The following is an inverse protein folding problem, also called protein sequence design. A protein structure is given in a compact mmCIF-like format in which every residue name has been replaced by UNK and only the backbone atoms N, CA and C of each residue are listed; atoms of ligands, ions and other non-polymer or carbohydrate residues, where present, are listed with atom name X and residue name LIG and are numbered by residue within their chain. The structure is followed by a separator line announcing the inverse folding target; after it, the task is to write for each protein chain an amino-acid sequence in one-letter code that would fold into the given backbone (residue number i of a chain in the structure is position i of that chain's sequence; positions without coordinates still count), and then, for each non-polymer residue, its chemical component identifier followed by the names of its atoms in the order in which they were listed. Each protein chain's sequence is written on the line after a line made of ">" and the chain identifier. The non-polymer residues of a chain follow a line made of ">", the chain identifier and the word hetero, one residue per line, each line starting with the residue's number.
data_IF_111774597953
#
_entry.id   IF_111774597953
#
_cell.length_a   1.000
_cell.length_b   1.000
_cell.length_c   1.000
_cell.angle_alpha   90.00
_cell.angle_beta   90.00
_cell.angle_gamma   90.00
#
_symmetry.space_group_name_H-M   'P 1'
#
loop_
_entity.id
_entity.type
_entity.pdbx_description
1 polymer ?
#
# COMPACT_ATOMS: atom_id res chain seq x y z
N UNK A 1 30.64 2.80 13.21
CA UNK A 1 29.77 1.30 13.79
C UNK A 1 30.85 0.34 12.98
N UNK A 2 30.83 -0.87 13.19
CA UNK A 2 31.59 -1.99 12.44
C UNK A 2 31.33 -2.16 11.26
N UNK A 3 32.53 -2.71 10.22
CA UNK A 3 31.92 -3.61 8.50
C UNK A 3 30.88 -4.38 9.39
N UNK A 4 30.59 -5.08 10.15
CA UNK A 4 29.22 -6.12 10.18
C UNK A 4 27.98 -5.24 10.45
N UNK A 5 28.03 -4.45 11.50
CA UNK A 5 26.95 -3.16 12.33
C UNK A 5 26.37 -2.99 10.52
N UNK A 6 27.32 -2.57 9.74
CA UNK A 6 27.14 -1.56 8.50
C UNK A 6 26.38 -2.51 7.70
N UNK A 7 27.18 -3.53 7.39
CA UNK A 7 26.46 -4.44 6.10
C UNK A 7 25.19 -4.99 6.95
N UNK A 8 24.70 -5.47 7.97
CA UNK A 8 23.25 -5.44 8.73
C UNK A 8 22.45 -4.43 8.08
N UNK A 9 22.88 -3.06 8.48
CA UNK A 9 22.16 -1.95 8.14
C UNK A 9 21.91 -1.67 6.57
N UNK A 10 22.78 -1.97 6.28
CA UNK A 10 22.40 -1.89 4.46
C UNK A 10 21.69 -3.11 4.06
N UNK A 11 21.77 -4.38 4.74
CA UNK A 11 20.53 -5.43 4.14
C UNK A 11 19.07 -4.80 4.62
N UNK A 12 19.17 -4.12 6.39
CA UNK A 12 17.99 -3.12 6.64
C UNK A 12 17.27 -2.58 5.51
N UNK A 13 18.04 -1.79 4.72
CA UNK A 13 17.85 -0.37 4.36
C UNK A 13 17.38 -1.39 2.55
N UNK A 14 17.85 -2.39 2.34
CA UNK A 14 17.18 -3.26 0.95
C UNK A 14 15.62 -3.79 1.57
N UNK A 15 15.67 -4.16 2.58
CA UNK A 15 14.00 -4.58 3.58
C UNK A 15 13.05 -3.96 3.19
N UNK A 16 13.61 -2.44 3.73
CA UNK A 16 12.25 -1.25 3.88
C UNK A 16 12.41 -1.06 2.45
N UNK A 17 13.22 -1.19 1.07
CA UNK A 17 12.99 -0.74 0.06
C UNK A 17 12.34 -1.31 -0.34
N UNK A 18 12.09 -2.97 -0.22
CA UNK A 18 11.39 -3.66 -0.64
C UNK A 18 9.22 -3.56 -0.21
N UNK A 19 9.79 -3.16 1.27
CA UNK A 19 8.40 -3.17 1.65
C UNK A 19 7.88 -1.44 1.44
N UNK A 20 8.67 -0.73 1.55
CA UNK A 20 7.94 0.44 0.43
C UNK A 20 7.49 0.61 -0.77
N UNK A 21 7.95 -0.11 -1.80
CA UNK A 21 7.61 -0.51 -2.61
C UNK A 21 5.90 -1.23 -2.88
N UNK A 22 6.10 -2.33 -1.69
CA UNK A 22 4.39 -3.00 -1.49
C UNK A 22 3.83 -2.39 -1.48
N UNK A 23 4.29 -1.64 -0.01
CA UNK A 23 3.22 -0.56 0.61
C UNK A 23 2.80 0.51 -0.63
N UNK A 24 3.21 1.11 -1.77
CA UNK A 24 3.06 1.97 -2.34
C UNK A 24 1.95 1.07 -3.78
N UNK A 25 2.51 0.11 -4.16
CA UNK A 25 1.28 -0.85 -4.78
C UNK A 25 0.25 -0.84 -4.03
N UNK A 26 -0.02 -1.60 -3.06
CA UNK A 26 -1.18 -1.39 -2.06
C UNK A 26 -1.87 -0.27 -2.13
N UNK A 27 -1.16 0.87 -1.67
CA UNK A 27 -1.83 2.49 -1.90
C UNK A 27 -2.51 2.64 -3.31
N UNK A 28 -1.87 2.68 -4.05
CA UNK A 28 -1.78 2.50 -5.87
C UNK A 28 -3.34 1.64 -6.07
N UNK A 29 -3.51 0.68 -5.53
CA UNK A 29 -4.83 -0.39 -5.76
C UNK A 29 -5.97 0.57 -5.12
N UNK A 30 -5.98 0.41 -3.28
CA UNK A 30 -6.59 1.33 -2.60
C UNK A 30 -7.08 2.61 -3.58
N UNK A 31 -6.39 3.58 -4.19
CA UNK A 31 -6.66 4.41 -4.91
C UNK A 31 -7.38 4.51 -6.07
N UNK A 32 -7.04 3.60 -7.04
CA UNK A 32 -7.69 2.96 -7.68
C UNK A 32 -9.18 2.16 -7.49
N UNK A 33 -9.52 1.80 -6.84
CA UNK A 33 -10.86 0.98 -5.96
C UNK A 33 -11.65 2.26 -5.62
N UNK A 34 -11.01 3.33 -4.98
CA UNK A 34 -11.57 4.57 -4.37
C UNK A 34 -11.87 5.07 -5.72
N UNK A 35 -11.69 5.69 -6.69
CA UNK A 35 -11.69 5.99 -7.36
C UNK A 35 -13.32 5.80 -8.65
N UNK A 36 -12.74 4.32 -8.71
CA UNK A 36 -14.10 3.53 -9.25
C UNK A 36 -15.27 3.38 -8.41
N UNK A 37 -15.26 3.49 -7.57
CA UNK A 37 -16.31 3.75 -6.11
C UNK A 37 -17.16 5.40 -6.67
N UNK A 38 -16.45 6.57 -7.08
CA UNK A 38 -16.30 7.92 -7.02
C UNK A 38 -17.38 7.53 -8.45
N UNK A 39 -16.89 6.87 -9.71
CA UNK A 39 -17.12 6.86 -11.00
C UNK A 39 -18.60 5.78 -10.43
N UNK A 40 -18.62 5.19 -10.06
CA UNK A 40 -19.98 4.51 -9.71
C UNK A 40 -21.01 5.37 -9.50
N UNK A 41 -20.88 6.04 -8.16
CA UNK A 41 -21.38 6.63 -7.58
C UNK A 41 -21.76 8.32 -8.61
N UNK A 42 -21.15 8.24 -9.52
CA UNK A 42 -21.19 9.40 -10.54
C UNK A 42 -22.50 8.77 -11.48
N UNK A 43 -21.94 7.33 -11.84
CA UNK A 43 -23.16 6.85 -12.78
C UNK A 43 -24.67 6.87 -12.16
N UNK A 44 -24.65 6.34 -11.14
CA UNK A 44 -25.64 5.98 -10.17
C UNK A 44 -26.68 7.27 -10.28
N UNK A 45 -26.26 8.30 -10.02
CA UNK A 45 -26.73 9.94 -10.03
C UNK A 45 -27.12 10.25 -11.10
N UNK A 46 -26.41 9.70 -12.18
CA UNK A 46 -26.67 10.32 -13.25
C UNK A 46 -28.47 9.14 -14.29
N UNK A 47 -28.01 8.00 -13.88
CA UNK A 47 -29.16 7.33 -13.89
C UNK A 47 -30.48 7.29 -13.06
N UNK A 48 -30.48 7.42 -11.97
CA UNK A 48 -31.49 7.75 -11.20
C UNK A 48 -32.52 9.06 -11.53
N UNK A 49 -31.40 9.90 -12.08
CA UNK A 49 -32.14 11.24 -12.24
C UNK A 49 -32.82 10.99 -13.88
N UNK A 50 -32.54 10.13 -14.77
CA UNK A 50 -33.24 9.83 -15.92
C UNK A 50 -34.24 8.50 -15.97
N UNK A 51 -34.21 7.84 -14.94
CA UNK A 51 -34.90 6.91 -14.70
C UNK A 51 -36.65 7.00 -14.09
N UNK A 52 -37.88 7.27 -14.89
CA UNK A 52 -39.21 7.31 -14.42
C UNK A 52 -39.25 6.30 -13.55
N UNK A 53 -40.17 6.35 -12.60
CA UNK A 53 -40.79 5.27 -11.97
C UNK A 53 -41.55 4.09 -12.68
N UNK A 54 -41.77 4.30 -14.05
CA UNK A 54 -42.50 3.51 -14.84
C UNK A 54 -41.66 2.61 -15.54
N UNK A 55 -40.46 2.94 -15.66
CA UNK A 55 -39.19 2.51 -16.60
C UNK A 55 -38.72 0.83 -15.28
N UNK A 56 -39.20 0.11 -15.83
CA UNK A 56 -38.80 -1.19 -15.08
C UNK A 56 -37.27 -1.69 -15.44
N UNK A 57 -37.25 -1.68 -16.57
CA UNK A 57 -35.32 -1.56 -16.74
C UNK A 57 -34.36 -0.73 -16.51
N UNK A 58 -34.80 0.74 -16.81
CA UNK A 58 -34.05 1.58 -15.67
C UNK A 58 -33.81 1.17 -14.40
N UNK A 59 -34.90 1.02 -13.86
CA UNK A 59 -35.07 0.58 -12.31
C UNK A 59 -33.97 -1.25 -11.82
N UNK A 60 -33.97 -1.87 -12.58
CA UNK A 60 -32.97 -2.93 -12.54
C UNK A 60 -31.72 -2.76 -12.69
N UNK A 61 -31.80 -1.70 -13.94
CA UNK A 61 -30.13 -1.01 -14.14
C UNK A 61 -29.25 -0.57 -13.11
N UNK A 62 -30.84 0.52 -12.36
CA UNK A 62 -29.95 1.24 -11.07
C UNK A 62 -30.11 0.49 -9.90
N UNK A 63 -30.49 -0.82 -9.75
CA UNK A 63 -30.51 -1.93 -8.29
C UNK A 63 -28.40 -2.39 -9.33
N UNK A 64 -28.82 -2.87 -10.23
CA UNK A 64 -27.10 -3.49 -10.43
C UNK A 64 -26.23 -2.58 -10.21
N UNK A 65 -26.30 -1.81 -10.27
CA UNK A 65 -25.29 -0.66 -10.42
C UNK A 65 -24.92 -0.34 -8.42
N UNK A 66 -25.78 0.17 -7.96
CA UNK A 66 -26.69 0.20 -6.20
C UNK A 66 -24.89 -1.47 -5.94
N UNK A 67 -25.99 -2.12 -6.38
CA UNK A 67 -25.48 -4.11 -5.83
C UNK A 67 -23.72 -3.73 -6.08
N UNK A 68 -23.69 -3.28 -7.09
CA UNK A 68 -21.42 -3.12 -7.45
C UNK A 68 -21.15 -2.30 -6.73
N UNK A 69 -22.15 -1.03 -6.01
CA UNK A 69 -21.67 -0.14 -5.26
C UNK A 69 -20.92 -0.79 -3.92
N UNK A 70 -22.19 -1.79 -3.61
CA UNK A 70 -22.15 -2.12 -1.85
C UNK A 70 -20.79 -3.03 -1.97
N UNK A 71 -20.58 -4.29 -3.01
CA UNK A 71 -19.91 -4.84 -3.33
C UNK A 71 -18.01 -4.49 -3.26
N UNK A 72 -18.33 -3.34 -3.93
CA UNK A 72 -16.94 -2.49 -4.25
C UNK A 72 -16.55 -1.94 -3.02
N UNK A 73 -17.67 -1.35 -2.18
CA UNK A 73 -17.62 -0.52 -0.86
C UNK A 73 -16.90 -1.38 0.51
N UNK A 74 -17.54 -2.66 0.24
CA UNK A 74 -17.16 -4.28 0.90
C UNK A 74 -16.05 -4.60 0.97
N UNK A 75 -15.26 -4.79 -0.60
CA UNK A 75 -14.06 -5.29 -0.90
C UNK A 75 -12.66 -3.76 -0.40
N UNK A 76 -13.50 -3.04 -0.55
CA UNK A 76 -11.94 -1.71 -0.06
C UNK A 76 -12.21 -1.71 1.49
N UNK A 77 -13.59 -1.93 2.06
CA UNK A 77 -13.65 -2.02 3.57
C UNK A 77 -12.93 -3.56 4.79
N UNK A 78 -13.15 -4.26 3.59
CA UNK A 78 -12.94 -5.31 4.71
C UNK A 78 -11.61 -6.30 3.98
N UNK A 79 -11.48 -5.28 3.07
CA UNK A 79 -9.89 -6.31 2.67
C UNK A 79 -9.23 -5.48 2.30
N UNK A 80 -8.98 -4.15 1.56
CA UNK A 80 -7.90 -3.90 0.77
C UNK A 80 -7.52 -2.63 1.81
N UNK A 81 -8.35 -1.91 2.63
CA UNK A 81 -8.03 -1.01 3.60
C UNK A 81 -6.85 -1.74 4.89
N UNK A 82 -7.65 -2.74 5.42
CA UNK A 82 -6.71 -3.76 6.43
C UNK A 82 -5.26 -4.30 5.56
N UNK A 83 -5.63 -4.74 4.74
CA UNK A 83 -4.37 -4.99 4.29
C UNK A 83 -3.25 -4.04 3.90
N UNK A 84 -3.45 -3.02 3.25
CA UNK A 84 -2.79 -1.91 3.32
C UNK A 84 -2.35 -0.94 4.63
N UNK A 85 -3.35 -0.97 5.60
CA UNK A 85 -2.73 -0.81 6.95
C UNK A 85 -1.96 -1.46 7.53
N UNK A 86 -2.12 -2.75 7.37
CA UNK A 86 -0.70 -3.70 7.75
C UNK A 86 0.33 -3.69 7.56
N UNK A 87 0.49 -3.19 6.11
CA UNK A 87 1.91 -3.18 5.22
C UNK A 87 2.15 -2.14 5.81
N UNK A 88 1.47 -1.11 5.97
CA UNK A 88 2.47 0.43 6.59
C UNK A 88 2.74 0.76 8.02
N UNK A 89 1.47 -0.20 8.80
CA UNK A 89 2.37 -0.51 10.23
C UNK A 89 3.61 -1.30 10.44
N UNK A 90 3.61 -2.16 9.56
CA UNK A 90 4.99 -2.62 9.41
C UNK A 90 6.45 -2.38 8.88
N UNK A 91 6.14 -1.45 8.14
CA UNK A 91 7.02 -0.65 7.11
C UNK A 91 7.88 0.60 8.34
N UNK A 92 6.33 1.26 8.92
CA UNK A 92 6.76 2.03 10.33
C UNK A 92 7.71 1.36 11.32
N UNK A 93 7.53 0.13 11.74
CA UNK A 93 7.66 -0.57 12.85
C UNK A 93 9.78 -0.78 12.22
N UNK A 94 9.47 -1.19 11.10
CA UNK A 94 10.76 -1.40 10.18
C UNK A 94 11.39 -0.29 10.19
N UNK A 95 11.41 0.89 9.76
CA UNK A 95 12.21 2.51 9.77
C UNK A 95 12.11 2.91 11.16
N UNK A 96 11.18 2.57 12.14
CA UNK A 96 11.79 2.99 14.17
C UNK A 96 12.99 1.73 14.28
N UNK A 97 12.87 0.55 13.62
CA UNK A 97 13.91 -0.39 13.86
C UNK A 97 15.48 0.41 13.00
N UNK A 98 15.40 0.72 12.04
CA UNK A 98 16.60 1.20 11.27
C UNK A 98 16.99 2.37 11.84
N UNK A 99 16.21 3.74 11.85
CA UNK A 99 16.44 4.88 12.36
C UNK A 99 17.19 4.48 13.78
N UNK A 100 16.65 3.67 14.75
CA UNK A 100 17.10 3.18 16.13
C UNK A 100 18.51 2.89 15.91
N UNK A 101 18.63 1.85 15.17
CA UNK A 101 19.88 1.25 15.17
C UNK A 101 21.21 1.62 13.97
N UNK A 102 20.68 2.02 12.90
CA UNK A 102 21.42 2.31 12.03
C UNK A 102 21.82 4.05 11.49
N UNK A 103 21.10 4.71 11.95
CA UNK A 103 21.67 6.10 12.44
C UNK A 103 21.84 6.80 13.00
N UNK A 104 21.97 6.31 14.53
CA UNK A 104 22.26 6.77 15.43
C UNK A 104 23.50 6.90 15.45
N UNK A 105 25.00 6.28 15.11
CA UNK A 105 26.14 6.14 15.23
C UNK A 105 26.90 6.64 13.71
N UNK A 106 28.14 7.25 13.89
CA UNK A 106 28.41 7.72 12.61
C UNK A 106 29.49 6.08 11.78
N UNK A 107 29.52 6.42 10.33
CA UNK A 107 29.57 4.94 9.64
C UNK A 107 30.80 5.92 9.20
N UNK A 108 32.27 5.28 9.13
CA UNK A 108 33.70 5.75 8.41
C UNK A 108 33.63 5.41 7.47
N UNK A 109 34.65 5.73 6.29
CA UNK A 109 34.25 5.48 4.89
C UNK A 109 35.13 4.31 4.56
N UNK A 110 36.30 3.72 5.25
CA UNK A 110 36.81 2.48 5.45
C UNK A 110 35.85 1.35 5.82
N UNK A 111 35.25 1.51 6.72
CA UNK A 111 34.18 0.45 7.09
C UNK A 111 33.62 0.19 6.37
N UNK A 112 33.20 1.66 6.11
CA UNK A 112 31.39 0.77 4.65
C UNK A 112 32.17 0.57 3.46
N UNK A 113 33.07 0.96 2.90
CA UNK A 113 33.83 0.04 2.01
C UNK A 113 34.19 -1.48 2.25
N UNK A 114 34.41 -1.96 3.35
CA UNK A 114 34.84 -3.25 3.83
C UNK A 114 33.58 -3.95 4.06
N UNK A 115 32.23 -3.57 4.64
CA UNK A 115 31.29 -4.09 4.76
C UNK A 115 30.47 -4.14 3.28
N UNK A 116 30.58 -3.21 2.23
CA UNK A 116 30.20 -3.40 0.96
C UNK A 116 30.86 -4.63 -0.06
N UNK A 117 32.25 -4.86 -0.04
CA UNK A 117 33.10 -5.86 0.02
C UNK A 117 32.56 -6.91 -0.67
N UNK A 118 31.46 -7.76 -0.27
CA UNK A 118 30.81 -8.82 -0.42
C UNK A 118 29.95 -9.00 0.46
N UNK A 119 28.92 -8.12 0.48
CA UNK A 119 27.32 -7.57 1.19
C UNK A 119 26.63 -9.12 0.35
N UNK A 120 26.30 -9.63 1.37
CA UNK A 120 25.17 -10.81 0.66
C UNK A 120 23.73 -10.84 1.95
N UNK A 121 22.90 -9.79 1.53
CA UNK A 121 21.29 -9.88 2.10
C UNK A 121 20.77 -11.10 2.07
N UNK A 122 20.56 -11.60 3.26
CA UNK A 122 19.48 -13.02 3.50
C UNK A 122 18.45 -12.09 2.64
N UNK A 123 17.64 -13.20 1.93
CA UNK A 123 16.17 -12.74 1.20
C UNK A 123 15.15 -12.65 2.42
N UNK A 124 14.73 -11.37 1.75
CA UNK A 124 13.18 -10.99 2.72
C UNK A 124 12.52 -12.14 2.88
#
# INVERSE_FOLDING_TARGET
>A
MTPDEIAACLCQKEVLDQQQSNVDVQGGLLQERQQELTNLDTQIKAQAARTPSSDLVGQQVLQDLIGQQIALRNLIQLQIRPAYTQQLNQLRATIETYNAQCTARPRYVLDVEKAEQNLVCPKP
#
